data_IF_785929243664
#
_entry.id   IF_785929243664
#
_cell.length_a   1.000
_cell.length_b   1.000
_cell.length_c   1.000
_cell.angle_alpha   90.00
_cell.angle_beta   90.00
_cell.angle_gamma   90.00
#
_symmetry.space_group_name_H-M   'P 1'
#
loop_
_entity.id
_entity.type
_entity.pdbx_description
1 polymer ?
#
# COMPACT_ATOMS: atom_id res chain seq x y z
N UNK A 1 13.80 -12.55 -7.91
CA UNK A 1 13.97 -11.41 -7.63
C UNK A 1 13.40 -10.58 -6.17
N UNK A 2 14.67 -9.86 -5.03
CA UNK A 2 14.07 -9.61 -3.99
C UNK A 2 14.53 -7.74 -4.24
N UNK A 3 13.17 -7.45 -3.32
CA UNK A 3 12.77 -5.79 -3.48
C UNK A 3 12.52 -5.67 -2.51
N UNK A 4 12.15 -4.25 -2.08
CA UNK A 4 12.21 -3.63 -1.02
C UNK A 4 10.74 -2.59 -1.48
N UNK A 5 9.64 -2.79 -0.40
CA UNK A 5 9.11 -2.33 -0.25
C UNK A 5 7.78 -1.67 -0.31
N UNK A 6 7.20 -2.24 -1.38
CA UNK A 6 5.61 -2.04 -1.26
C UNK A 6 4.73 -3.25 -1.19
N UNK A 7 3.49 -2.46 -0.81
CA UNK A 7 2.09 -4.21 -0.52
C UNK A 7 0.96 -2.88 -1.07
N UNK A 8 0.04 -3.81 -1.89
CA UNK A 8 -0.81 -2.80 -2.45
C UNK A 8 -1.99 -3.47 -2.07
N UNK A 9 -3.14 -2.60 -1.51
CA UNK A 9 -4.27 -2.86 -1.17
C UNK A 9 -5.36 -2.31 -2.46
N UNK A 10 -4.76 -2.65 -3.92
CA UNK A 10 -5.56 -2.32 -4.56
C UNK A 10 -5.92 -3.45 -5.89
N UNK A 11 -6.99 -2.93 -6.83
CA UNK A 11 -6.83 -3.83 -7.89
C UNK A 11 -5.58 -4.50 -8.66
N UNK A 12 -5.16 -5.67 -9.03
CA UNK A 12 -3.66 -6.28 -9.66
C UNK A 12 -3.56 -5.24 -10.52
N UNK A 13 -4.17 -4.64 -11.88
CA UNK A 13 -3.61 -4.08 -12.81
C UNK A 13 -4.08 -2.75 -12.82
N UNK A 14 -4.14 -1.91 -11.27
CA UNK A 14 -3.76 -0.94 -11.43
C UNK A 14 -2.66 -0.40 -10.26
N UNK A 15 -2.15 -0.97 -9.63
CA UNK A 15 -1.35 -0.63 -8.87
C UNK A 15 0.11 -1.39 -10.44
N UNK A 16 0.21 -2.45 -10.50
CA UNK A 16 1.25 -2.52 -11.62
C UNK A 16 1.21 -1.64 -12.83
N UNK A 17 0.04 -1.12 -13.28
CA UNK A 17 -0.05 0.06 -14.32
C UNK A 17 0.96 0.99 -13.82
N UNK A 18 0.19 1.54 -12.63
CA UNK A 18 0.77 3.08 -12.02
C UNK A 18 2.86 2.83 -11.77
N UNK A 19 2.65 1.45 -11.26
CA UNK A 19 4.47 0.92 -11.23
C UNK A 19 5.44 1.54 -12.64
N UNK A 20 4.67 1.14 -13.58
CA UNK A 20 5.11 1.42 -14.99
C UNK A 20 5.23 2.31 -15.76
N UNK A 21 4.09 3.19 -14.93
CA UNK A 21 4.05 4.25 -15.44
C UNK A 21 5.31 5.67 -14.89
N UNK A 22 5.65 5.02 -13.31
CA UNK A 22 6.80 5.83 -12.87
C UNK A 22 7.91 5.06 -12.58
N UNK A 23 9.05 4.84 -13.93
CA UNK A 23 9.98 4.28 -14.24
C UNK A 23 11.26 5.41 -12.87
N UNK A 24 10.93 5.98 -12.93
CA UNK A 24 11.37 6.79 -11.57
C UNK A 24 11.31 6.22 -10.08
N UNK A 25 10.38 5.32 -10.13
CA UNK A 25 10.52 4.70 -8.75
C UNK A 25 11.69 3.52 -9.06
N UNK A 26 12.20 3.29 -9.55
CA UNK A 26 13.35 2.40 -9.85
C UNK A 26 14.22 2.92 -9.92
N UNK A 27 14.93 4.21 -9.79
CA UNK A 27 15.84 5.07 -9.07
C UNK A 27 15.95 4.61 -7.99
N UNK A 28 14.91 4.92 -7.10
CA UNK A 28 15.03 5.11 -5.87
C UNK A 28 15.07 3.90 -4.84
N UNK A 29 14.50 2.55 -4.95
CA UNK A 29 14.05 1.39 -4.70
C UNK A 29 13.74 0.37 -5.49
N UNK A 30 14.26 -1.02 -5.00
CA UNK A 30 14.30 -2.40 -5.53
C UNK A 30 11.97 -1.96 -4.92
N UNK A 31 11.71 -2.41 -5.94
CA UNK A 31 9.99 -2.53 -5.26
C UNK A 31 9.13 -3.97 -5.61
N UNK A 32 8.89 -4.89 -4.98
CA UNK A 32 8.00 -6.23 -5.20
C UNK A 32 6.57 -5.49 -4.67
N UNK A 33 6.10 -6.36 -5.71
CA UNK A 33 4.39 -5.52 -5.30
C UNK A 33 3.74 -6.80 -4.82
N UNK A 34 2.68 -6.58 -3.89
CA UNK A 34 1.92 -7.82 -3.65
C UNK A 34 0.58 -7.07 -3.37
N UNK A 35 -0.10 -8.03 -3.83
CA UNK A 35 -1.54 -7.67 -3.91
C UNK A 35 -2.00 -8.40 -3.10
N UNK A 36 -2.84 -8.09 -2.09
CA UNK A 36 -3.94 -8.35 -0.91
C UNK A 36 -4.86 -8.93 -1.13
N UNK A 37 -5.65 -7.43 -1.01
CA UNK A 37 -7.29 -7.24 -0.89
C UNK A 37 -7.60 -6.26 -2.62
N UNK A 38 -8.50 -6.54 -3.06
CA UNK A 38 -9.15 -5.98 -3.98
C UNK A 38 -10.77 -5.52 -3.89
N UNK A 39 -10.66 -4.68 -2.79
CA UNK A 39 -12.11 -4.42 -2.18
C UNK A 39 -12.33 -2.90 -2.08
N UNK A 40 -12.99 -2.16 -2.32
CA UNK A 40 -13.30 -0.87 -1.57
C UNK A 40 -13.28 -0.54 -0.06
N UNK A 41 -12.68 0.60 0.08
CA UNK A 41 -12.19 0.45 1.72
C UNK A 41 -13.48 0.71 2.38
N UNK A 42 -14.37 0.80 2.03
CA UNK A 42 -15.93 0.92 3.32
C UNK A 42 -16.72 -0.75 3.26
N UNK A 43 -15.86 -1.77 2.49
CA UNK A 43 -15.82 -3.06 3.17
C UNK A 43 -14.77 -3.80 3.85
N UNK A 44 -13.94 -3.04 3.68
CA UNK A 44 -12.41 -3.72 5.36
C UNK A 44 -13.20 -3.46 6.03
N UNK A 45 -13.17 -4.77 6.89
CA UNK A 45 -13.41 -4.86 8.17
C UNK A 45 -12.14 -4.57 9.08
N UNK A 46 -12.35 -4.94 10.12
CA UNK A 46 -11.40 -4.45 11.40
C UNK A 46 -10.18 -5.68 11.88
N UNK A 47 -10.89 -7.04 11.35
CA UNK A 47 -10.25 -8.34 11.31
C UNK A 47 -9.57 -8.69 9.99
N UNK A 48 -10.06 -7.84 8.94
CA UNK A 48 -9.00 -7.77 8.03
C UNK A 48 -7.43 -7.18 8.50
N UNK A 49 -8.06 -5.74 8.66
CA UNK A 49 -6.31 -4.69 9.22
C UNK A 49 -5.89 -5.38 10.10
N UNK A 50 -6.72 -6.40 10.92
CA UNK A 50 -5.44 -7.32 11.39
C UNK A 50 -5.01 -7.91 11.12
N UNK A 51 -5.44 -8.70 10.03
CA UNK A 51 -4.84 -9.25 9.44
C UNK A 51 -3.76 -9.31 8.33
N UNK A 52 -4.06 -7.99 7.72
CA UNK A 52 -3.42 -6.87 7.13
C UNK A 52 -1.74 -6.62 7.72
N UNK A 53 -2.23 -6.45 9.33
CA UNK A 53 -0.73 -5.71 9.95
C UNK A 53 -0.20 -6.87 10.34
N UNK A 54 -0.41 -8.67 10.78
CA UNK A 54 0.11 -9.71 10.88
C UNK A 54 0.75 -10.00 9.29
N UNK A 55 0.51 -9.67 8.72
CA UNK A 55 1.36 -9.99 6.87
C UNK A 55 2.37 -8.77 7.13
N UNK A 56 2.04 -7.81 7.47
CA UNK A 56 2.87 -7.06 7.54
C UNK A 56 4.42 -7.10 8.21
N UNK A 57 3.97 -7.47 9.50
CA UNK A 57 5.37 -7.84 10.49
C UNK A 57 5.88 -9.01 9.64
N UNK A 58 4.77 -10.16 9.04
CA UNK A 58 5.78 -10.97 9.00
C UNK A 58 6.69 -10.87 7.27
N UNK A 59 6.24 -10.20 6.48
CA UNK A 59 6.39 -9.24 5.34
C UNK A 59 7.82 -8.67 5.75
N UNK A 60 7.97 -7.49 6.15
CA UNK A 60 8.69 -6.52 6.08
C UNK A 60 10.08 -7.14 6.87
N UNK A 61 10.41 -8.05 7.27
CA UNK A 61 11.56 -8.69 7.90
C UNK A 61 12.44 -8.50 6.74
N UNK A 62 11.63 -9.00 5.82
CA UNK A 62 13.09 -8.93 4.22
C UNK A 62 12.82 -7.30 3.55
N UNK A 63 12.47 -6.58 3.93
CA UNK A 63 12.72 -5.56 3.28
C UNK A 63 13.05 -4.36 4.12
N UNK A 64 13.38 -2.97 3.63
CA UNK A 64 13.49 -2.11 4.30
C UNK A 64 12.11 -0.88 4.67
N UNK A 65 11.64 -1.19 4.09
CA UNK A 65 10.11 -0.76 4.58
C UNK A 65 9.10 -0.91 3.49
N UNK A 66 7.87 -0.24 3.65
CA UNK A 66 6.35 -0.97 3.18
C UNK A 66 5.79 -0.16 2.73
N UNK A 67 4.99 -0.07 1.56
CA UNK A 67 3.93 1.15 1.04
C UNK A 67 2.88 0.84 1.05
N UNK A 68 1.65 0.99 1.86
CA UNK A 68 0.13 0.78 1.66
C UNK A 68 -0.66 1.37 0.67
N UNK A 69 -1.15 1.21 -0.32
CA UNK A 69 -2.22 1.66 -0.91
C UNK A 69 -3.70 1.43 -0.87
N UNK A 70 -4.07 2.30 -0.36
CA UNK A 70 -5.51 1.68 0.20
C UNK A 70 -6.48 2.62 -0.17
N UNK A 71 -8.15 2.23 -0.04
CA UNK A 71 -8.90 3.31 -0.14
C UNK A 71 -9.11 4.89 0.77
N UNK A 72 -9.74 5.81 0.52
CA UNK A 72 -9.26 7.07 1.49
C UNK A 72 -10.71 6.51 2.59
N UNK A 73 -11.99 5.99 2.33
CA UNK A 73 -12.87 5.95 3.72
C UNK A 73 -12.71 5.12 4.22
N UNK A 74 -11.48 4.39 5.05
CA UNK A 74 -11.20 3.51 5.89
C UNK A 74 -10.06 3.77 6.33
N UNK A 75 -9.43 4.45 5.60
CA UNK A 75 -7.36 4.66 5.57
C UNK A 75 -6.95 5.31 6.53
N UNK A 76 -7.99 5.86 7.64
CA UNK A 76 -7.40 6.06 9.08
C UNK A 76 -7.66 5.27 10.17
N UNK A 77 -8.88 4.48 9.75
CA UNK A 77 -8.74 3.11 10.93
C UNK A 77 -7.75 2.18 10.85
N UNK A 78 -7.65 1.89 9.60
CA UNK A 78 -6.40 0.60 8.86
C UNK A 78 -5.53 1.33 9.13
N UNK A 79 -5.24 2.62 9.11
CA UNK A 79 -3.56 2.76 9.54
C UNK A 79 -3.32 3.28 10.84
N UNK A 80 -4.36 3.42 11.61
CA UNK A 80 -4.32 3.98 13.32
C UNK A 80 -4.58 2.26 14.03
N UNK A 81 -4.63 1.23 13.34
CA UNK A 81 -4.94 -0.20 13.58
C UNK A 81 -3.53 -0.50 14.08
N UNK A 82 -3.07 -0.60 12.62
CA UNK A 82 -1.87 -1.01 12.39
C UNK A 82 -0.52 -0.46 13.11
N UNK A 83 -0.69 1.16 13.54
CA UNK A 83 -0.02 1.59 14.18
C UNK A 83 0.64 1.03 15.82
N UNK A 84 -1.05 0.55 15.98
CA UNK A 84 -1.48 0.08 17.31
C UNK A 84 -0.65 -1.27 17.61
N UNK A 85 -0.53 -1.97 16.70
CA UNK A 85 -0.27 -3.48 16.92
C UNK A 85 1.13 -4.10 16.18
N UNK A 86 1.56 -3.21 15.24
CA UNK A 86 2.60 -3.64 14.29
C UNK A 86 3.71 -3.71 15.10
N UNK A 87 4.99 -4.33 15.40
CA UNK A 87 6.00 -4.75 15.78
C UNK A 87 6.99 -4.40 15.23
N UNK A 88 7.34 -3.64 14.02
CA UNK A 88 8.24 -3.51 13.62
C UNK A 88 8.70 -2.12 13.89
N UNK A 89 10.02 -1.40 14.02
CA UNK A 89 10.30 -0.30 13.91
C UNK A 89 10.84 0.11 12.21
N UNK A 90 10.71 -0.49 11.18
CA UNK A 90 10.81 -0.10 9.40
C UNK A 90 9.59 0.65 9.14
N UNK A 91 9.86 1.78 8.44
CA UNK A 91 8.54 2.28 8.25
C UNK A 91 7.52 1.98 6.96
N UNK A 92 6.12 1.88 8.08
CA UNK A 92 5.24 1.39 7.00
C UNK A 92 4.52 2.75 6.79
N UNK A 93 4.21 2.86 5.59
CA UNK A 93 3.47 4.40 5.02
C UNK A 93 2.15 3.66 4.32
N UNK A 94 1.42 4.27 4.68
CA UNK A 94 -0.20 4.15 4.25
C UNK A 94 -0.20 5.63 3.20
N UNK A 95 -0.84 5.40 1.98
CA UNK A 95 -0.68 6.29 0.96
C UNK A 95 -2.27 6.05 -0.35
N UNK A 96 -2.78 7.08 0.00
CA UNK A 96 -4.29 6.48 -1.03
C UNK A 96 -4.59 8.12 -2.10
N UNK A 97 -5.20 8.13 -3.10
CA UNK A 97 -5.78 8.84 -3.98
C UNK A 97 -6.79 9.21 -3.87
N UNK A 98 -7.10 10.26 -3.96
CA UNK A 98 -8.47 11.16 -3.86
C UNK A 98 -9.05 11.15 -5.21
N UNK A 99 -8.49 11.33 -6.55
CA UNK A 99 -8.78 11.62 -7.94
C UNK A 99 -8.80 10.15 -8.44
N UNK A 100 -9.91 9.92 -9.09
CA UNK A 100 -9.70 8.29 -10.26
C UNK A 100 -8.80 8.70 -11.38
N UNK A 101 -8.66 7.76 -11.29
CA UNK A 101 -7.72 7.59 -12.80
C UNK A 101 -7.69 8.54 -14.17
N UNK A 102 -9.51 8.51 -13.96
CA UNK A 102 -9.82 8.80 -15.41
C UNK A 102 -10.39 10.37 -14.99
N UNK A 103 -9.96 10.98 -13.69
CA UNK A 103 -9.91 12.81 -13.57
C UNK A 103 -9.08 13.53 -13.99
N UNK A 104 -9.17 14.56 -14.06
CA UNK A 104 -8.46 15.31 -14.48
C UNK A 104 -7.16 15.87 -13.68
N UNK A 105 -6.26 16.07 -13.68
CA UNK A 105 -5.24 16.07 -12.18
C UNK A 105 -5.55 15.07 -11.22
N UNK A 106 -5.43 13.69 -11.46
CA UNK A 106 -5.31 12.16 -11.04
C UNK A 106 -3.81 12.88 -10.18
N UNK A 107 -4.17 12.16 -8.93
CA UNK A 107 -3.06 12.76 -7.72
C UNK A 107 -2.19 11.21 -7.64
N UNK A 108 -3.08 10.08 -7.80
CA UNK A 108 -2.79 8.39 -7.31
C UNK A 108 -0.80 8.61 -7.76
N UNK A 109 -0.63 8.69 -9.00
CA UNK A 109 1.15 8.29 -8.83
C UNK A 109 1.72 8.92 -7.80
N UNK A 110 1.25 10.45 -7.70
CA UNK A 110 2.37 12.01 -7.13
C UNK A 110 2.23 11.18 -5.40
N UNK A 111 1.37 10.71 -5.00
CA UNK A 111 1.34 9.66 -3.84
C UNK A 111 2.04 8.75 -3.57
N UNK A 112 2.36 7.95 -4.72
CA UNK A 112 3.76 6.89 -4.64
C UNK A 112 4.94 7.66 -4.75
#
# INVERSE_FOLDING_TARGET
MSSKGSLGVVPSSELADLLREFPQLNSVANVDVMEYLNLPSPYITPQMMLELAKLIDLKIIDYDGVVITHGTDTLEETSFLCDLVLTTRKPVVFTAAMRSGSDIGLDGPRNI
#
